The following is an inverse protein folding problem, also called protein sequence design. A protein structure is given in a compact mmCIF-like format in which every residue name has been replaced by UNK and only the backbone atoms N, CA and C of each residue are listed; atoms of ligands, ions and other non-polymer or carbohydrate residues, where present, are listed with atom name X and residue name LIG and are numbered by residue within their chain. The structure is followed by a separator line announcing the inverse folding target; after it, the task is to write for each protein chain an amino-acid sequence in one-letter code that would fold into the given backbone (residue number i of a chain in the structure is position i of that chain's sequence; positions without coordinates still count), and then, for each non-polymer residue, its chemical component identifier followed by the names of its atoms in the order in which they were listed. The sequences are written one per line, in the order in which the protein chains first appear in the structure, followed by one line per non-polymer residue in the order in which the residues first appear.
data_IF_195413102400
#
_entry.id   IF_195413102400
#
_cell.length_a   1.000
_cell.length_b   1.000
_cell.length_c   1.000
_cell.angle_alpha   90.00
_cell.angle_beta   90.00
_cell.angle_gamma   90.00
#
_symmetry.space_group_name_H-M   'P 1'
#
loop_
_entity.id
_entity.type
_entity.pdbx_description
1 polymer ?
#
# COMPACT_ATOMS: atom_id res chain seq x y z
N UNK A 1 21.49 -23.50 35.46
CA UNK A 1 21.59 -21.93 35.34
C UNK A 1 21.32 -22.23 33.64
N UNK A 2 20.85 -21.85 33.24
CA UNK A 2 19.76 -21.30 31.74
C UNK A 2 20.50 -20.33 31.33
N UNK A 3 21.22 -19.99 30.33
CA UNK A 3 22.07 -19.25 29.82
C UNK A 3 20.87 -19.00 28.27
N UNK A 4 19.68 -17.97 28.43
CA UNK A 4 18.77 -17.23 27.93
C UNK A 4 19.95 -16.83 26.38
N UNK A 5 19.56 -17.53 25.54
CA UNK A 5 20.91 -17.01 24.24
C UNK A 5 19.42 -15.53 23.91
N UNK A 6 19.50 -14.47 23.94
CA UNK A 6 18.42 -13.29 23.62
C UNK A 6 19.77 -12.80 22.70
N UNK A 7 19.39 -13.77 21.00
CA UNK A 7 19.62 -12.93 20.10
C UNK A 7 19.04 -11.79 19.84
N UNK A 8 19.91 -11.15 19.99
CA UNK A 8 19.81 -9.59 19.88
C UNK A 8 18.73 -8.98 18.20
N UNK A 9 17.52 -9.04 18.45
CA UNK A 9 16.36 -8.67 17.02
C UNK A 9 17.05 -7.38 17.11
N UNK A 10 18.11 -6.79 16.30
CA UNK A 10 18.17 -5.18 15.73
C UNK A 10 16.47 -4.92 15.38
N UNK A 11 15.64 -4.06 16.11
CA UNK A 11 14.57 -3.79 15.07
C UNK A 11 14.98 -3.05 14.07
N UNK A 12 14.75 -3.64 12.59
CA UNK A 12 14.67 -2.54 11.60
C UNK A 12 13.49 -1.96 11.70
N UNK A 13 14.06 -0.68 10.68
CA UNK A 13 12.87 0.24 11.06
C UNK A 13 11.76 -0.19 8.80
N UNK A 14 10.44 0.24 9.65
CA UNK A 14 9.97 -0.21 8.50
C UNK A 14 9.30 1.03 7.90
N UNK A 15 9.65 1.48 6.91
CA UNK A 15 9.00 2.46 6.16
C UNK A 15 7.94 2.21 5.14
N UNK A 16 6.83 2.83 5.01
CA UNK A 16 5.73 2.28 4.07
C UNK A 16 5.40 3.34 3.53
N UNK A 17 5.19 3.37 2.02
CA UNK A 17 4.83 4.46 0.79
C UNK A 17 4.22 3.90 0.23
N UNK A 18 3.16 5.09 0.04
CA UNK A 18 1.27 5.68 -0.46
C UNK A 18 1.45 6.61 -1.49
N UNK A 19 2.05 6.76 -2.34
CA UNK A 19 1.88 7.69 -3.40
C UNK A 19 0.40 8.63 -3.42
N UNK A 20 -0.41 8.19 -3.75
CA UNK A 20 -1.78 8.29 -4.09
C UNK A 20 -3.01 8.10 -2.49
N UNK A 21 -2.90 8.43 -1.17
CA UNK A 21 -3.04 8.11 0.18
C UNK A 21 -5.34 8.70 -0.61
N UNK A 22 -6.09 8.14 0.55
CA UNK A 22 -7.27 8.86 0.10
C UNK A 22 -7.83 8.98 1.38
N UNK A 23 -8.71 9.93 1.97
CA UNK A 23 -9.62 10.16 2.78
C UNK A 23 -10.75 9.08 2.50
N UNK A 24 -11.08 8.05 2.79
CA UNK A 24 -12.28 7.07 2.96
C UNK A 24 -13.43 7.53 3.49
N UNK A 25 -14.17 7.64 3.32
CA UNK A 25 -16.08 8.02 3.41
C UNK A 25 -16.50 6.80 3.49
N UNK A 26 -17.05 6.03 4.55
CA UNK A 26 -18.09 5.13 4.24
C UNK A 26 -19.22 5.32 4.89
N UNK A 27 -20.37 5.13 4.36
CA UNK A 27 -21.42 5.73 4.45
C UNK A 27 -22.45 4.19 4.15
N UNK A 28 -22.87 3.83 5.49
CA UNK A 28 -23.90 2.65 5.53
C UNK A 28 -25.33 3.45 5.03
N UNK A 29 -26.02 2.55 4.41
CA UNK A 29 -27.51 2.41 4.14
C UNK A 29 -27.83 1.34 3.92
N UNK A 30 -29.19 1.06 4.19
CA UNK A 30 -30.08 -0.42 3.86
C UNK A 30 -30.39 -0.72 2.53
N UNK A 31 -30.34 -0.28 1.92
CA UNK A 31 -30.21 -0.70 0.28
C UNK A 31 -29.61 0.70 -0.65
N UNK A 32 -28.77 -0.04 -1.28
CA UNK A 32 -28.24 1.62 -2.53
C UNK A 32 -29.77 1.46 -3.67
N UNK A 33 -30.15 2.82 -3.95
CA UNK A 33 -31.09 2.88 -4.97
C UNK A 33 -30.13 4.08 -5.92
N UNK A 34 -31.04 3.57 -7.31
CA UNK A 34 -29.99 4.43 -8.66
C UNK A 34 -31.45 5.57 -8.54
N UNK A 35 -30.92 6.65 -8.53
CA UNK A 35 -31.86 7.60 -9.42
C UNK A 35 -33.01 7.81 -8.07
N UNK A 36 -32.51 7.47 -6.91
CA UNK A 36 -33.46 8.07 -5.57
C UNK A 36 -32.66 8.73 -4.17
N UNK A 37 -33.29 9.08 -3.71
CA UNK A 37 -32.65 9.69 -2.57
C UNK A 37 -32.60 8.01 -1.17
N UNK A 38 -30.93 8.37 -1.13
CA UNK A 38 -30.42 7.09 0.10
C UNK A 38 -29.91 7.62 1.22
N UNK A 39 -30.97 7.39 2.28
CA UNK A 39 -30.79 7.80 3.67
C UNK A 39 -29.34 6.95 4.14
N UNK A 40 -28.38 7.88 4.76
CA UNK A 40 -27.41 7.60 5.41
C UNK A 40 -28.12 6.92 6.98
N UNK A 41 -27.25 5.70 7.03
CA UNK A 41 -27.59 5.43 8.81
C UNK A 41 -26.17 5.76 9.87
N UNK A 42 -24.93 5.51 8.94
CA UNK A 42 -24.31 5.44 9.61
C UNK A 42 -23.34 6.24 8.90
N UNK A 43 -21.81 6.56 8.97
CA UNK A 43 -20.83 7.10 8.62
C UNK A 43 -19.37 6.82 9.28
N UNK A 44 -18.18 6.84 8.45
CA UNK A 44 -17.21 6.88 9.15
C UNK A 44 -15.93 7.35 8.36
N UNK A 45 -15.12 7.77 8.98
CA UNK A 45 -13.98 8.23 8.21
C UNK A 45 -12.92 7.55 8.04
N UNK A 46 -12.01 7.24 7.15
CA UNK A 46 -10.35 6.16 7.64
C UNK A 46 -9.61 6.48 6.26
N UNK A 47 -8.65 6.65 7.70
CA UNK A 47 -7.52 7.13 6.50
C UNK A 47 -6.62 6.25 5.55
N UNK A 48 -7.21 5.72 4.23
CA UNK A 48 -6.81 4.89 3.14
C UNK A 48 -5.71 4.85 2.66
N UNK A 49 -5.24 3.67 2.10
CA UNK A 49 -4.27 3.44 1.36
C UNK A 49 -3.08 2.24 1.57
N UNK A 50 -2.73 1.43 0.39
CA UNK A 50 -2.35 0.35 0.57
C UNK A 50 -1.02 0.09 1.74
N UNK A 51 0.09 1.07 1.41
CA UNK A 51 0.96 1.21 2.54
C UNK A 51 0.29 1.91 3.96
N UNK A 52 -0.63 2.52 4.10
CA UNK A 52 -1.34 2.66 5.54
C UNK A 52 -1.51 1.38 6.44
N UNK A 53 -2.59 0.83 5.33
CA UNK A 53 -2.55 -0.33 5.94
C UNK A 53 -1.45 -1.12 6.63
N UNK A 54 -0.68 -1.40 5.39
CA UNK A 54 0.57 -2.03 6.18
C UNK A 54 0.86 -1.90 7.42
N UNK A 55 1.30 0.09 7.56
CA UNK A 55 1.43 0.36 8.93
C UNK A 55 0.59 -0.04 9.45
N UNK A 56 -0.95 0.16 9.61
CA UNK A 56 -1.53 -0.51 10.64
C UNK A 56 -1.71 -1.54 11.20
N UNK A 57 -0.82 -2.69 10.00
CA UNK A 57 -0.95 -4.12 10.74
C UNK A 57 0.14 -4.21 11.44
N UNK A 58 1.29 -3.13 10.94
CA UNK A 58 2.78 -3.47 11.74
C UNK A 58 2.32 -3.43 12.92
N UNK A 59 1.54 -2.32 13.17
CA UNK A 59 1.29 -1.77 15.09
C UNK A 59 0.09 -2.16 15.44
N UNK A 60 -0.61 -3.39 15.06
CA UNK A 60 -1.65 -4.32 15.41
C UNK A 60 -0.63 -5.81 15.79
N UNK A 61 0.36 -5.90 14.87
CA UNK A 61 1.43 -7.19 15.35
C UNK A 61 2.19 -6.11 16.20
N UNK A 62 2.44 -5.22 17.03
CA UNK A 62 3.66 -4.53 18.58
C UNK A 62 4.50 -3.92 17.42
N UNK A 63 4.75 -4.28 16.18
CA UNK A 63 5.79 -3.25 15.29
C UNK A 63 5.77 -2.06 15.16
N UNK A 64 6.93 -1.33 14.82
CA UNK A 64 6.84 0.75 14.28
C UNK A 64 7.14 0.10 13.10
N UNK A 65 6.46 1.61 12.70
CA UNK A 65 6.68 2.18 11.24
C UNK A 65 6.55 3.39 10.71
N UNK A 66 6.78 3.85 9.63
CA UNK A 66 6.75 5.63 9.34
C UNK A 66 6.06 5.07 8.14
N UNK A 67 4.66 5.91 7.90
CA UNK A 67 3.96 5.87 6.75
C UNK A 67 4.48 7.42 6.26
N UNK A 68 5.08 7.44 4.85
CA UNK A 68 5.69 8.30 3.89
C UNK A 68 4.64 7.92 2.44
N UNK A 69 3.96 9.68 1.96
CA UNK A 69 3.84 9.50 0.88
C UNK A 69 3.36 11.08 0.34
N UNK A 70 2.65 11.30 -0.24
CA UNK A 70 1.90 12.90 -0.63
C UNK A 70 0.87 13.00 0.53
N UNK A 71 0.36 14.69 0.80
CA UNK A 71 -0.59 14.83 1.43
C UNK A 71 -0.96 16.25 1.29
N UNK A 72 -2.25 16.59 1.29
CA UNK A 72 -2.67 18.39 0.93
C UNK A 72 -3.95 18.33 1.66
N UNK A 73 -3.76 19.89 1.80
CA UNK A 73 -6.02 20.33 2.10
C UNK A 73 -6.05 19.94 3.44
N UNK A 74 -7.33 19.96 3.48
CA UNK A 74 -8.26 19.63 4.57
C UNK A 74 -8.40 17.93 4.90
N UNK A 75 -8.74 17.42 3.85
CA UNK A 75 -8.80 16.15 3.73
C UNK A 75 -7.67 15.35 4.40
N UNK A 76 -6.11 15.89 3.64
CA UNK A 76 -4.70 15.14 4.48
C UNK A 76 -4.61 15.70 5.55
N UNK A 77 -5.11 16.97 6.41
CA UNK A 77 -5.05 17.07 7.93
C UNK A 77 -5.78 15.88 8.27
N UNK A 78 -6.91 15.90 8.33
CA UNK A 78 -8.14 15.04 8.95
C UNK A 78 -7.09 13.24 8.82
N UNK A 79 -6.56 13.02 7.56
CA UNK A 79 -6.18 12.13 7.52
C UNK A 79 -4.87 11.72 8.57
N UNK A 80 -3.66 13.18 8.55
CA UNK A 80 -2.89 12.92 10.12
C UNK A 80 -3.67 12.69 11.30
N UNK A 81 -4.56 13.34 11.80
CA UNK A 81 -5.17 13.10 12.67
C UNK A 81 -5.64 11.89 13.12
N UNK A 82 -6.60 11.35 12.03
CA UNK A 82 -6.91 9.79 12.14
C UNK A 82 -5.79 8.67 12.65
N UNK A 83 -4.54 8.87 11.45
CA UNK A 83 -3.52 8.35 11.77
C UNK A 83 -2.85 8.40 13.05
N UNK A 84 -2.85 9.31 13.82
CA UNK A 84 -2.00 10.07 15.10
C UNK A 84 -2.79 9.74 15.92
N UNK A 85 -4.11 9.18 16.05
CA UNK A 85 -5.50 8.69 16.89
C UNK A 85 -4.89 7.22 16.80
N UNK A 86 -4.78 6.65 15.72
CA UNK A 86 -4.28 5.20 15.65
C UNK A 86 -2.76 4.50 15.87
N UNK A 87 -2.30 5.52 16.53
CA UNK A 87 -0.71 5.37 16.84
C UNK A 87 0.37 5.26 15.92
N UNK A 88 -0.11 5.18 14.56
CA UNK A 88 0.80 5.58 13.39
C UNK A 88 1.61 6.55 13.22
N UNK A 89 2.75 6.46 13.18
CA UNK A 89 3.88 7.28 12.84
C UNK A 89 3.88 7.70 11.51
N UNK A 90 3.94 9.28 11.22
CA UNK A 90 3.63 9.86 9.55
C UNK A 90 4.70 10.56 9.46
N UNK A 91 5.55 10.76 8.46
CA UNK A 91 6.15 11.59 7.87
C UNK A 91 5.90 11.83 6.30
N UNK A 92 4.65 12.57 6.27
CA UNK A 92 4.14 12.99 4.57
C UNK A 92 4.62 14.31 4.07
N UNK A 93 4.97 13.71 2.53
CA UNK A 93 5.33 15.21 2.27
C UNK A 93 4.17 16.23 1.89
N UNK A 94 4.04 17.58 1.73
CA UNK A 94 2.90 17.70 1.42
C UNK A 94 2.72 18.39 0.20
N UNK A 95 1.69 18.89 -0.14
CA UNK A 95 1.06 18.93 -1.66
C UNK A 95 0.59 20.36 -1.52
N UNK A 96 0.18 20.50 -2.70
CA UNK A 96 -0.50 22.07 -3.09
C UNK A 96 -1.96 21.46 -3.26
N UNK A 97 -2.40 20.12 -4.18
CA UNK A 97 -3.52 19.66 -4.12
C UNK A 97 -4.16 18.84 -3.02
N UNK A 98 -5.43 19.00 -2.79
CA UNK A 98 -6.23 18.50 -2.06
C UNK A 98 -5.92 16.96 -2.07
N UNK A 99 -5.66 15.99 -0.79
CA UNK A 99 -5.67 14.75 -0.75
C UNK A 99 -6.82 14.03 -1.27
N UNK A 100 -7.01 13.24 -2.00
CA UNK A 100 -8.77 12.77 -2.44
C UNK A 100 -9.50 11.97 -1.49
N UNK A 101 -10.46 12.31 -1.85
CA UNK A 101 -11.71 11.48 -1.25
C UNK A 101 -12.31 10.30 -1.92
N UNK A 102 -12.45 9.31 -1.03
CA UNK A 102 -13.33 8.58 -1.97
C UNK A 102 -14.63 7.85 -1.45
N UNK A 103 -15.61 7.38 -1.53
CA UNK A 103 -17.19 6.87 -1.35
C UNK A 103 -17.22 5.47 -1.03
N UNK A 104 -17.40 4.98 -0.21
CA UNK A 104 -17.75 3.75 0.06
C UNK A 104 -19.28 3.58 0.69
N UNK A 105 -20.20 3.15 -0.09
CA UNK A 105 -21.19 2.49 0.28
C UNK A 105 -21.80 1.17 0.37
N UNK A 106 -21.85 1.06 1.80
CA UNK A 106 -22.15 -0.66 2.25
C UNK A 106 -23.31 -0.38 2.02
N UNK A 107 -23.78 -1.55 2.20
CA UNK A 107 -25.83 -1.94 2.29
C UNK A 107 -25.88 -2.94 3.02
N UNK A 108 -26.73 -2.81 4.15
CA UNK A 108 -26.89 -4.00 5.08
C UNK A 108 -27.67 -4.97 4.54
N UNK A 109 -28.36 -4.92 3.46
CA UNK A 109 -30.19 -6.08 2.88
C UNK A 109 -28.89 -7.11 1.94
N UNK A 110 -28.20 -6.56 1.44
CA UNK A 110 -27.16 -7.60 0.22
C UNK A 110 -25.87 -7.38 0.99
N UNK A 111 -25.75 -7.08 1.98
CA UNK A 111 -23.75 -7.03 1.93
C UNK A 111 -22.86 -6.74 1.16
N UNK A 112 -23.13 -5.50 0.41
CA UNK A 112 -22.78 -5.29 -0.87
C UNK A 112 -22.04 -4.42 -0.20
N UNK A 113 -20.66 -4.02 -1.32
CA UNK A 113 -19.83 -2.55 -0.99
C UNK A 113 -19.47 -2.05 -2.64
N UNK A 114 -20.01 -0.46 -2.42
CA UNK A 114 -19.55 0.19 -4.16
C UNK A 114 -18.89 1.34 -3.33
N UNK A 115 -17.60 1.47 -4.05
CA UNK A 115 -16.82 1.77 -4.07
C UNK A 115 -16.44 3.46 -5.72
N UNK A 116 -16.46 4.40 -4.69
CA UNK A 116 -16.49 5.81 -5.80
C UNK A 116 -14.96 6.27 -5.42
N UNK A 117 -14.12 5.71 -6.11
CA UNK A 117 -12.97 6.08 -6.50
C UNK A 117 -12.36 7.40 -6.90
N UNK A 118 -11.94 8.18 -6.63
CA UNK A 118 -11.24 9.85 -6.97
C UNK A 118 -9.97 9.32 -7.48
N UNK A 119 -9.33 10.29 -8.72
CA UNK A 119 -8.22 10.08 -9.13
C UNK A 119 -6.96 10.36 -8.21
N UNK A 120 -7.39 11.33 -7.57
CA UNK A 120 -6.11 12.11 -6.73
C UNK A 120 -5.54 12.80 -7.17
N UNK A 121 -4.68 14.03 -6.67
CA UNK A 121 -4.07 15.24 -6.65
C UNK A 121 -3.05 14.99 -7.70
N UNK A 122 -2.52 16.08 -8.85
CA UNK A 122 -1.73 16.47 -9.50
C UNK A 122 -0.83 17.05 -8.93
N UNK A 123 0.35 15.89 -8.67
CA UNK A 123 1.23 16.29 -7.99
C UNK A 123 2.67 16.71 -9.28
N UNK A 124 2.91 18.00 -8.49
CA UNK A 124 3.85 18.93 -9.37
C UNK A 124 5.48 18.43 -9.79
N UNK A 125 6.42 18.35 -10.40
CA UNK A 125 7.77 17.99 -10.75
C UNK A 125 8.52 18.56 -9.20
N UNK A 126 8.34 19.74 -8.92
CA UNK A 126 8.85 20.06 -7.73
C UNK A 126 8.80 18.92 -5.73
N UNK A 127 7.53 19.05 -6.12
CA UNK A 127 6.80 18.13 -4.74
C UNK A 127 7.26 16.48 -5.10
N UNK A 128 7.34 15.90 -6.08
CA UNK A 128 8.39 14.86 -6.53
C UNK A 128 9.51 15.03 -6.04
N UNK A 129 10.41 15.54 -6.61
CA UNK A 129 11.60 16.28 -6.37
C UNK A 129 11.63 16.37 -4.37
N UNK A 130 11.07 16.78 -3.61
CA UNK A 130 10.66 17.45 -2.46
C UNK A 130 10.85 15.74 -1.69
N UNK A 131 9.93 15.03 -2.26
CA UNK A 131 9.61 13.73 -1.78
C UNK A 131 10.66 12.50 -2.16
N UNK A 132 11.59 12.80 -3.11
CA UNK A 132 12.65 11.92 -3.10
C UNK A 132 13.82 12.84 -2.18
N UNK A 133 14.00 13.42 -2.28
CA UNK A 133 14.53 14.19 -1.23
C UNK A 133 14.08 14.28 0.11
N UNK A 134 13.50 14.12 0.86
CA UNK A 134 12.47 13.33 2.17
C UNK A 134 13.41 12.10 2.30
N UNK A 135 13.31 11.24 1.10
CA UNK A 135 13.83 9.80 1.39
C UNK A 135 14.69 10.09 1.73
N UNK A 136 16.02 10.87 0.99
CA UNK A 136 17.24 10.86 1.20
C UNK A 136 17.66 11.31 2.30
N UNK A 137 16.94 11.67 3.66
CA UNK A 137 16.83 12.16 5.15
C UNK A 137 16.28 11.32 6.07
N UNK A 138 16.06 9.48 5.58
CA UNK A 138 15.77 8.87 6.18
C UNK A 138 16.81 7.95 6.57
N UNK A 139 17.00 7.24 7.68
CA UNK A 139 18.13 5.91 8.38
C UNK A 139 17.90 4.58 7.50
N UNK A 140 17.93 4.77 6.35
CA UNK A 140 17.62 3.39 5.03
C UNK A 140 18.30 2.56 5.29
N UNK A 141 19.37 2.38 6.15
CA UNK A 141 21.01 1.41 5.78
C UNK A 141 19.80 0.10 7.00
N UNK A 142 20.39 -0.84 6.43
CA UNK A 142 18.81 -2.83 7.12
C UNK A 142 17.69 -1.97 7.20
N UNK A 143 16.98 -1.23 6.50
CA UNK A 143 15.70 -1.16 6.80
C UNK A 143 14.67 -2.04 5.75
N UNK A 144 13.76 -1.58 5.86
CA UNK A 144 12.23 -2.10 4.68
C UNK A 144 11.70 -1.26 4.48
N UNK A 145 11.38 -1.18 2.89
CA UNK A 145 10.69 -0.25 2.20
C UNK A 145 9.44 -0.80 1.84
N UNK A 146 8.50 -0.62 2.08
CA UNK A 146 7.24 -1.13 1.34
C UNK A 146 6.53 -0.15 0.27
N UNK A 147 6.67 -0.54 -0.63
CA UNK A 147 6.11 0.92 -1.77
C UNK A 147 5.01 0.27 -2.37
N UNK A 148 3.66 0.83 -2.52
CA UNK A 148 2.54 0.23 -2.60
C UNK A 148 1.40 1.11 -2.84
N UNK A 149 0.22 0.89 -3.56
CA UNK A 149 -0.61 1.57 -4.43
C UNK A 149 -0.80 1.77 -5.54
N UNK A 150 -1.65 2.91 -5.92
CA UNK A 150 -1.58 3.64 -7.16
C UNK A 150 -0.84 4.96 -7.26
N UNK A 151 -0.41 5.47 -8.48
CA UNK A 151 0.36 7.02 -8.67
C UNK A 151 -0.84 7.78 -8.89
N UNK A 152 -0.47 8.48 -7.99
CA UNK A 152 -1.27 9.61 -8.54
C UNK A 152 -0.98 10.82 -9.71
N UNK A 153 -1.64 11.45 -10.58
CA UNK A 153 -1.32 12.54 -11.61
C UNK A 153 0.06 13.10 -11.58
N UNK A 154 1.04 13.58 -12.21
CA UNK A 154 2.07 14.22 -12.60
C UNK A 154 3.29 13.60 -12.20
N UNK A 155 3.09 12.36 -11.19
CA UNK A 155 4.24 11.76 -10.91
C UNK A 155 4.54 11.13 -12.15
N UNK A 156 5.73 10.62 -12.12
CA UNK A 156 6.26 10.11 -12.99
C UNK A 156 6.10 8.29 -13.55
N UNK A 157 5.82 8.02 -14.51
CA UNK A 157 5.23 6.66 -14.96
C UNK A 157 5.84 5.17 -14.22
N UNK A 158 7.69 5.49 -14.04
CA UNK A 158 8.64 4.82 -13.45
C UNK A 158 8.75 4.77 -12.30
N UNK A 159 8.25 5.50 -11.33
CA UNK A 159 8.52 6.33 -10.21
C UNK A 159 8.37 5.48 -9.10
N UNK A 160 8.55 4.02 -9.32
CA UNK A 160 8.43 2.86 -8.00
C UNK A 160 9.78 2.31 -8.50
N UNK A 161 10.24 2.39 -10.00
CA UNK A 161 11.34 2.30 -10.11
C UNK A 161 12.40 3.18 -9.76
N UNK A 162 12.55 4.38 -9.46
CA UNK A 162 12.98 5.80 -8.73
C UNK A 162 13.07 5.28 -7.21
N UNK A 163 11.69 5.27 -6.43
CA UNK A 163 12.36 5.22 -5.21
C UNK A 163 13.17 3.96 -4.70
N UNK A 164 12.85 2.68 -5.16
CA UNK A 164 13.04 1.43 -5.23
C UNK A 164 14.55 1.27 -5.66
N UNK A 165 15.16 2.23 -6.78
CA UNK A 165 16.54 2.11 -6.96
C UNK A 165 16.89 2.92 -5.50
N UNK A 166 16.67 3.93 -5.57
CA UNK A 166 16.94 5.16 -4.34
C UNK A 166 17.26 5.06 -2.92
N UNK A 167 16.11 3.80 -2.36
CA UNK A 167 16.31 2.90 -1.14
C UNK A 167 17.52 2.25 -0.83
N UNK A 168 17.50 1.18 -1.99
CA UNK A 168 18.33 0.06 -2.72
C UNK A 168 20.03 0.68 -2.30
N UNK A 169 20.34 1.46 -3.09
CA UNK A 169 21.14 2.23 -3.19
C UNK A 169 21.96 2.62 -1.51
N UNK A 170 21.32 2.87 -1.31
CA UNK A 170 21.74 2.92 0.38
C UNK A 170 20.82 2.69 1.67
N UNK A 171 21.33 0.94 0.90
CA UNK A 171 21.27 0.14 2.18
C UNK A 171 19.68 -1.08 2.65
N UNK A 172 18.30 -0.55 2.06
CA UNK A 172 17.01 -0.73 2.16
C UNK A 172 16.69 -1.90 1.47
N UNK A 173 16.32 -2.77 1.98
CA UNK A 173 14.99 -3.73 1.20
C UNK A 173 14.01 -3.24 0.61
N UNK A 174 13.41 -3.19 -0.38
CA UNK A 174 12.31 -2.38 -1.08
C UNK A 174 11.89 -3.90 -1.06
N UNK A 175 10.08 -3.70 -0.89
CA UNK A 175 9.22 -4.48 -0.99
C UNK A 175 7.90 -3.73 -1.88
N UNK A 176 7.53 -4.40 -3.18
CA UNK A 176 6.94 -3.89 -4.23
C UNK A 176 5.49 -4.52 -4.12
N UNK A 177 4.10 -3.90 -3.72
CA UNK A 177 2.96 -4.00 -3.85
C UNK A 177 2.08 -3.06 -4.84
N UNK A 178 2.06 -3.61 -6.00
CA UNK A 178 2.00 -2.67 -7.13
C UNK A 178 1.19 -3.46 -8.29
N UNK A 179 0.22 -2.82 -8.83
CA UNK A 179 -0.61 -3.62 -10.05
C UNK A 179 0.47 -3.10 -11.64
N UNK A 180 -0.07 -3.70 -12.34
CA UNK A 180 0.04 -3.44 -14.03
C UNK A 180 1.34 -2.72 -14.29
N UNK A 181 1.19 -1.32 -15.13
CA UNK A 181 2.47 -0.31 -15.22
C UNK A 181 3.59 -0.27 -14.35
N UNK A 182 2.96 0.08 -13.04
CA UNK A 182 3.47 0.18 -11.95
C UNK A 182 4.19 -0.90 -11.34
N UNK A 183 4.02 -2.19 -11.24
CA UNK A 183 4.59 -3.22 -10.87
C UNK A 183 5.74 -3.85 -12.01
N UNK A 184 5.30 -3.94 -13.84
CA UNK A 184 6.52 -3.73 -14.83
C UNK A 184 7.56 -2.85 -14.29
N UNK A 185 7.34 -1.55 -14.00
CA UNK A 185 8.40 -0.58 -13.86
C UNK A 185 8.98 -0.79 -12.57
N UNK A 186 8.61 -1.00 -11.40
CA UNK A 186 9.42 -1.26 -9.95
C UNK A 186 10.19 -2.74 -10.30
N UNK A 187 10.06 -3.59 -10.56
CA UNK A 187 10.72 -4.70 -11.08
C UNK A 187 12.06 -4.64 -11.89
N UNK A 188 12.42 -3.64 -12.55
CA UNK A 188 13.23 -3.25 -13.70
C UNK A 188 14.32 -3.01 -12.60
N UNK A 189 14.22 -2.13 -11.20
CA UNK A 189 14.79 -1.83 -10.24
C UNK A 189 15.27 -3.14 -9.08
N UNK A 190 14.69 -4.20 -9.49
CA UNK A 190 15.01 -5.34 -8.88
C UNK A 190 14.81 -5.55 -7.63
N UNK A 191 13.69 -5.43 -6.98
CA UNK A 191 12.85 -5.54 -5.49
C UNK A 191 13.33 -6.48 -4.44
N UNK A 192 13.94 -6.23 -3.74
CA UNK A 192 13.82 -7.30 -2.78
C UNK A 192 12.91 -8.81 -2.66
N UNK A 193 11.20 -8.07 -2.76
CA UNK A 193 10.49 -8.56 -2.70
C UNK A 193 9.09 -8.26 -3.36
N UNK A 194 8.42 -9.10 -4.48
CA UNK A 194 6.59 -8.31 -4.20
C UNK A 194 6.26 -9.33 -3.96
N UNK A 195 4.49 -8.45 -3.70
CA UNK A 195 3.69 -8.95 -3.25
C UNK A 195 2.00 -9.44 -4.35
N UNK A 196 2.02 -10.01 -5.74
CA UNK A 196 1.23 -10.07 -6.58
C UNK A 196 -0.25 -10.50 -6.00
N UNK A 197 -1.26 -10.42 -6.25
CA UNK A 197 -2.57 -11.47 -6.28
C UNK A 197 -2.20 -12.58 -7.62
N UNK A 198 -3.34 -13.38 -7.53
CA UNK A 198 -3.31 -14.28 -8.70
C UNK A 198 -3.85 -13.64 -9.76
N UNK A 199 -4.55 -12.38 -10.19
CA UNK A 199 -5.00 -11.72 -11.44
C UNK A 199 -3.91 -10.81 -11.47
N UNK A 200 -2.79 -10.08 -10.80
CA UNK A 200 -1.48 -9.15 -10.73
C UNK A 200 -0.63 -10.54 -11.49
N UNK A 201 -0.36 -11.54 -11.11
CA UNK A 201 0.61 -12.63 -11.45
C UNK A 201 0.45 -12.40 -12.56
N UNK A 202 -0.95 -12.87 -13.27
CA UNK A 202 -1.43 -13.10 -14.43
C UNK A 202 -1.11 -12.26 -15.91
N UNK A 203 -1.39 -11.00 -15.37
CA UNK A 203 -1.31 -10.05 -16.13
C UNK A 203 0.17 -9.39 -15.81
N UNK A 204 1.17 -10.03 -15.09
CA UNK A 204 1.99 -9.90 -15.01
C UNK A 204 3.32 -10.31 -15.84
N UNK A 205 2.81 -11.55 -15.94
CA UNK A 205 3.38 -13.10 -16.63
C UNK A 205 3.05 -13.74 -18.37
N UNK A 206 1.23 -12.88 -18.31
CA UNK A 206 0.77 -13.51 -19.28
C UNK A 206 0.42 -15.09 -19.28
N UNK A 207 0.62 -15.72 -18.32
CA UNK A 207 0.64 -17.10 -17.76
C UNK A 207 -0.51 -17.71 -16.94
N UNK A 208 -1.11 -18.68 -17.48
CA UNK A 208 -2.54 -19.05 -16.39
C UNK A 208 -2.03 -19.52 -14.68
N UNK A 209 -2.74 -19.05 -13.99
CA UNK A 209 -2.17 -18.94 -12.25
C UNK A 209 -3.57 -19.95 -11.52
N UNK A 210 -3.89 -20.50 -11.98
CA UNK A 210 -4.77 -21.35 -11.53
C UNK A 210 -4.83 -22.72 -10.86
N UNK A 211 -3.35 -23.02 -10.44
CA UNK A 211 -3.15 -23.87 -9.59
C UNK A 211 -1.79 -23.51 -9.05
N UNK A 212 -1.33 -23.98 -8.15
CA UNK A 212 -0.07 -24.07 -7.43
C UNK A 212 1.54 -24.03 -8.03
N UNK A 213 1.40 -25.17 -8.81
CA UNK A 213 2.02 -25.66 -9.85
C UNK A 213 1.85 -24.54 -10.90
N UNK A 214 1.30 -23.75 -11.38
CA UNK A 214 1.13 -22.70 -12.38
C UNK A 214 1.67 -22.03 -11.54
N UNK A 215 1.45 -20.93 -10.07
CA UNK A 215 1.64 -20.42 -9.38
C UNK A 215 3.60 -20.22 -9.79
N UNK A 216 3.71 -21.40 -9.41
CA UNK A 216 5.29 -21.66 -9.12
C UNK A 216 5.89 -21.57 -10.92
N UNK A 217 5.24 -21.98 -11.42
CA UNK A 217 5.90 -21.88 -12.83
C UNK A 217 6.14 -20.01 -13.54
N UNK A 218 5.04 -19.78 -12.80
CA UNK A 218 4.54 -18.37 -13.42
C UNK A 218 5.11 -17.15 -12.42
N UNK A 219 6.20 -17.73 -11.71
CA UNK A 219 7.08 -16.84 -10.16
C UNK A 219 8.62 -17.06 -10.66
N UNK A 220 9.15 -18.42 -11.21
CA UNK A 220 9.91 -18.15 -11.93
C UNK A 220 11.07 -17.89 -12.39
N UNK A 221 10.23 -16.72 -13.70
CA UNK A 221 10.75 -15.65 -14.71
C UNK A 221 11.00 -14.60 -13.58
N UNK A 222 10.68 -14.45 -12.64
CA UNK A 222 10.79 -13.17 -11.87
C UNK A 222 11.42 -13.66 -10.57
N UNK A 223 12.01 -14.46 -10.24
CA UNK A 223 13.47 -14.83 -9.46
C UNK A 223 14.83 -14.42 -10.26
N UNK A 224 14.34 -15.27 -11.51
CA UNK A 224 15.33 -15.20 -12.65
C UNK A 224 15.68 -13.62 -12.92
N UNK A 225 14.66 -12.89 -13.21
CA UNK A 225 15.16 -10.84 -13.28
C UNK A 225 15.42 -10.68 -11.71
N UNK A 226 16.20 -10.95 -10.63
CA UNK A 226 16.53 -10.81 -9.76
C UNK A 226 16.02 -10.26 -8.02
N UNK A 227 14.34 -10.59 -8.15
CA UNK A 227 14.19 -10.66 -7.11
C UNK A 227 13.89 -12.18 -6.33
N UNK A 228 14.10 -11.87 -4.78
CA UNK A 228 14.45 -12.46 -3.91
C UNK A 228 13.47 -13.47 -3.48
N UNK A 229 12.14 -13.05 -3.28
CA UNK A 229 11.20 -13.48 -2.56
C UNK A 229 10.06 -12.66 -3.11
N UNK A 230 8.95 -13.56 -3.83
CA UNK A 230 7.22 -13.46 -4.60
C UNK A 230 6.27 -13.66 -3.57
N UNK A 231 5.73 -13.36 -2.87
CA UNK A 231 4.32 -13.38 -2.20
C UNK A 231 3.26 -13.65 -2.85
N UNK A 232 2.53 -14.64 -3.08
CA UNK A 232 1.42 -14.50 -3.91
C UNK A 232 0.11 -14.42 -3.26
N UNK A 233 -0.90 -13.38 -3.12
CA UNK A 233 -2.25 -13.93 -2.17
C UNK A 233 -3.35 -14.23 -3.23
N UNK A 234 -4.30 -14.83 -2.88
CA UNK A 234 -5.42 -16.30 -3.30
C UNK A 234 -6.58 -15.58 -2.61
N UNK A 235 -7.46 -15.45 -3.59
CA UNK A 235 -8.89 -15.01 -2.28
C UNK A 235 -9.50 -16.09 -1.63
N UNK A 236 -9.60 -17.46 -2.08
CA UNK A 236 -9.90 -18.51 -1.05
C UNK A 236 -9.38 -19.03 -0.01
N UNK A 237 -7.93 -17.93 0.64
CA UNK A 237 -7.11 -18.50 1.78
C UNK A 237 -7.91 -17.79 3.38
N UNK A 238 -8.86 -16.59 2.74
CA UNK A 238 -9.12 -15.74 3.91
C UNK A 238 -10.61 -16.41 3.82
N UNK A 239 -11.11 -17.07 3.17
CA UNK A 239 -12.62 -17.31 3.18
C UNK A 239 -12.47 -19.05 4.29
N UNK A 240 -11.65 -19.55 4.45
CA UNK A 240 -11.15 -21.11 5.07
C UNK A 240 -10.94 -20.66 6.76
N UNK A 241 -10.73 -19.98 6.92
CA UNK A 241 -10.49 -19.11 8.31
C UNK A 241 -11.11 -18.57 9.04
N UNK A 242 -12.06 -18.27 8.41
CA UNK A 242 -13.81 -18.23 8.94
C UNK A 242 -14.40 -18.64 9.31
N UNK A 243 -14.17 -20.54 8.88
CA UNK A 243 -14.84 -21.44 8.94
C UNK A 243 -14.23 -22.49 10.42
N UNK A 244 -12.93 -22.41 10.92
CA UNK A 244 -12.61 -22.86 12.09
C UNK A 244 -13.00 -21.75 13.39
N UNK A 245 -14.06 -21.94 14.05
CA UNK A 245 -14.72 -21.69 14.98
C UNK A 245 -15.25 -22.70 15.79
#
# INVERSE_FOLDING_TARGET
MSQAITRGWTIRMIYTITLNPALDHFLDVDDLRLDDANRVKGECLYAGGKGIDVSRAIRHLGGESMALGFIGGHAGQVMIELLKAEGVTCYFTPIAQETRRNIIVTTARRHTQTMLNSRGPMVTKAEWAAFLGHLTLLNLQDAYVVVSGSLPRGVPADAYRQIIALVQSRGARAVLDADGPCLKSGLRAQPFAIKPNVNELHRLTGKPVRSEAAILRAVAPVHRAGVNVVIVSRDGWVKRQKEVR
#
